data_IF_319819394525
#
_entry.id   IF_319819394525
#
_cell.length_a   1.000
_cell.length_b   1.000
_cell.length_c   1.000
_cell.angle_alpha   90.00
_cell.angle_beta   90.00
_cell.angle_gamma   90.00
#
_symmetry.space_group_name_H-M   'P 1'
#
loop_
_entity.id
_entity.type
_entity.pdbx_description
1 polymer ?
#
# COMPACT_ATOMS: atom_id res chain seq x y z
N UNK A 1 -8.01 -7.20 9.21
CA UNK A 1 -8.37 -6.33 8.30
C UNK A 1 -7.46 -6.50 7.19
N UNK A 2 -5.91 -6.22 7.63
CA UNK A 2 -5.31 -6.03 6.79
C UNK A 2 -4.42 -7.17 5.73
N UNK A 3 -4.68 -7.99 6.91
CA UNK A 3 -4.13 -9.28 6.30
C UNK A 3 -4.92 -9.93 5.01
N UNK A 4 -6.54 -9.72 5.09
CA UNK A 4 -7.57 -10.36 4.52
C UNK A 4 -6.95 -9.22 3.15
N UNK A 5 -6.78 -8.16 3.37
CA UNK A 5 -6.69 -6.69 2.35
C UNK A 5 -5.41 -7.36 1.54
N UNK A 6 -4.62 -7.35 1.88
CA UNK A 6 -3.00 -8.32 1.58
C UNK A 6 -3.67 -9.10 0.83
N UNK A 7 -4.26 -10.50 1.51
CA UNK A 7 -4.14 -11.16 0.65
C UNK A 7 -4.65 -11.18 -0.70
N UNK A 8 -5.95 -10.61 -0.80
CA UNK A 8 -7.16 -10.04 -1.60
C UNK A 8 -6.15 -9.93 -2.66
N UNK A 9 -5.13 -8.49 -2.20
CA UNK A 9 -4.69 -7.63 -3.28
C UNK A 9 -3.25 -8.54 -3.78
N UNK A 10 -3.09 -9.31 -3.24
CA UNK A 10 -1.79 -10.41 -3.75
C UNK A 10 -2.20 -11.94 -4.46
N UNK A 11 -3.85 -12.01 -4.63
CA UNK A 11 -4.57 -12.86 -5.45
C UNK A 11 -4.52 -12.50 -6.56
N UNK A 12 -3.37 -13.43 -8.03
CA UNK A 12 -3.64 -13.01 -9.01
C UNK A 12 -4.49 -13.30 -9.56
N UNK A 13 -5.70 -14.34 -9.12
CA UNK A 13 -6.89 -14.94 -9.82
C UNK A 13 -8.09 -13.66 -9.70
N UNK A 14 -7.56 -12.74 -9.06
CA UNK A 14 -8.64 -11.93 -9.01
C UNK A 14 -9.18 -11.07 -10.38
N UNK A 15 -10.08 -10.56 -10.85
CA UNK A 15 -10.17 -9.22 -11.24
C UNK A 15 -9.69 -7.82 -10.90
N UNK A 16 -9.15 -7.18 -11.75
CA UNK A 16 -9.17 -5.72 -11.32
C UNK A 16 -10.20 -4.99 -10.69
N UNK A 17 -11.37 -5.27 -11.43
CA UNK A 17 -12.45 -4.72 -10.84
C UNK A 17 -12.75 -5.15 -9.42
N UNK A 18 -12.37 -6.23 -8.85
CA UNK A 18 -12.09 -6.67 -7.52
C UNK A 18 -11.89 -5.69 -6.36
N UNK A 19 -10.64 -5.20 -6.80
CA UNK A 19 -10.36 -3.73 -6.03
C UNK A 19 -11.30 -2.36 -6.06
N UNK A 20 -12.68 -2.66 -6.66
CA UNK A 20 -13.07 -1.67 -6.27
C UNK A 20 -14.73 -2.28 -5.08
N UNK A 21 -14.51 -3.35 -5.39
CA UNK A 21 -15.82 -4.14 -4.32
C UNK A 21 -15.66 -3.79 -2.76
N UNK A 22 -16.64 -3.08 -2.32
CA UNK A 22 -16.89 -2.71 -1.06
C UNK A 22 -15.98 -3.66 0.12
N UNK A 23 -16.08 -4.67 0.01
CA UNK A 23 -15.15 -5.73 0.73
C UNK A 23 -13.82 -5.17 0.84
N UNK A 24 -13.24 -4.91 -0.16
CA UNK A 24 -11.98 -4.43 -0.62
C UNK A 24 -11.60 -3.33 -0.92
N UNK A 25 -12.41 -2.05 -1.11
CA UNK A 25 -12.29 -0.72 -0.93
C UNK A 25 -12.12 -0.14 -0.33
N UNK A 26 -13.40 -0.55 0.92
CA UNK A 26 -13.77 0.18 2.03
C UNK A 26 -12.05 -0.23 3.20
N UNK A 27 -11.63 -1.11 3.33
CA UNK A 27 -10.35 -1.45 4.16
C UNK A 27 -9.22 -1.00 3.30
N UNK A 28 -8.76 -0.75 2.23
CA UNK A 28 -8.13 0.08 1.42
C UNK A 28 -8.12 1.25 1.92
N UNK A 29 -9.06 2.07 1.63
CA UNK A 29 -9.13 3.69 1.95
C UNK A 29 -8.58 3.65 3.69
N UNK A 30 -8.56 2.55 4.74
CA UNK A 30 -9.26 2.79 5.94
C UNK A 30 -7.09 2.18 6.00
N UNK A 31 -6.33 1.65 4.88
CA UNK A 31 -4.95 1.13 4.94
C UNK A 31 -4.14 2.47 4.57
N UNK A 32 -4.96 3.09 3.72
CA UNK A 32 -4.20 4.27 2.70
C UNK A 32 -4.35 5.60 4.11
N UNK A 33 -5.62 5.65 4.64
CA UNK A 33 -5.50 6.96 6.16
C UNK A 33 -4.85 6.85 7.16
N UNK A 34 -4.79 5.34 7.65
CA UNK A 34 -4.15 5.03 8.55
C UNK A 34 -2.48 5.67 8.05
N UNK A 35 -2.02 4.95 7.53
CA UNK A 35 -0.95 5.23 6.71
C UNK A 35 -0.44 6.62 6.53
N UNK A 36 -1.05 6.96 5.97
CA UNK A 36 -0.75 8.71 6.03
C UNK A 36 -0.94 9.23 7.20
N UNK A 37 -1.65 9.04 8.11
CA UNK A 37 -1.31 9.70 9.35
C UNK A 37 -0.01 9.34 10.17
N UNK A 38 0.60 8.00 10.03
CA UNK A 38 1.67 7.46 10.48
C UNK A 38 2.65 8.25 10.03
N UNK A 39 2.53 8.62 8.07
CA UNK A 39 4.46 9.04 7.72
C UNK A 39 4.00 10.24 8.07
N UNK A 40 3.05 11.12 7.89
CA UNK A 40 3.06 12.16 8.43
C UNK A 40 3.62 12.86 9.59
N UNK A 41 3.24 11.79 10.31
CA UNK A 41 3.52 12.31 11.98
C UNK A 41 5.05 11.50 12.29
N UNK A 42 5.38 10.84 11.59
CA UNK A 42 6.77 10.64 11.45
C UNK A 42 7.48 11.53 10.68
N UNK A 43 7.02 12.16 9.62
CA UNK A 43 8.08 13.32 8.83
C UNK A 43 7.99 14.87 9.74
N UNK A 44 6.91 14.84 10.49
CA UNK A 44 7.03 16.09 11.68
C UNK A 44 8.00 15.64 12.39
N UNK A 45 8.22 14.57 13.25
CA UNK A 45 8.71 14.47 14.16
C UNK A 45 10.21 14.34 13.77
N UNK A 46 10.31 14.37 12.39
CA UNK A 46 11.88 14.11 11.97
C UNK A 46 12.25 15.49 11.96
N UNK A 47 11.68 16.66 11.03
CA UNK A 47 11.07 17.73 11.51
C UNK A 47 11.63 18.33 12.53
N UNK A 48 11.02 18.22 13.45
CA UNK A 48 11.20 18.69 14.75
C UNK A 48 12.37 18.06 15.43
N UNK A 49 12.77 17.29 15.26
CA UNK A 49 14.21 16.57 15.92
C UNK A 49 15.22 17.45 15.35
N UNK A 50 15.31 17.35 13.80
CA UNK A 50 16.44 17.98 12.88
C UNK A 50 16.33 19.93 12.92
N UNK A 51 15.34 20.37 13.24
CA UNK A 51 15.46 21.76 12.88
C UNK A 51 14.50 22.79 13.98
N UNK A 52 13.83 21.85 15.01
CA UNK A 52 13.00 22.20 16.02
C UNK A 52 11.83 22.53 15.64
N UNK A 53 11.34 22.33 14.97
CA UNK A 53 9.96 23.01 14.53
C UNK A 53 9.03 21.58 13.49
N UNK A 54 7.79 21.80 13.89
CA UNK A 54 7.09 20.94 12.50
C UNK A 54 6.84 22.06 11.36
N UNK A 55 6.51 20.83 10.37
CA UNK A 55 6.24 21.36 9.22
C UNK A 55 5.18 22.06 8.83
N UNK A 56 5.03 23.21 8.22
CA UNK A 56 4.07 23.93 7.56
C UNK A 56 2.66 23.91 7.57
N UNK A 57 2.02 24.45 6.99
CA UNK A 57 0.76 23.65 7.30
C UNK A 57 0.46 23.42 5.80
N UNK A 58 1.01 24.35 4.81
CA UNK A 58 1.26 24.04 3.35
C UNK A 58 2.34 22.72 2.70
N UNK A 59 3.24 22.55 3.51
CA UNK A 59 4.04 21.10 3.10
C UNK A 59 3.56 19.84 3.64
N UNK A 60 2.45 20.09 4.64
CA UNK A 60 1.48 19.02 5.38
C UNK A 60 0.33 18.58 4.35
N UNK A 61 0.06 19.66 4.28
CA UNK A 61 -1.11 19.27 2.99
C UNK A 61 -1.02 18.86 1.90
N UNK A 62 0.85 19.64 0.85
CA UNK A 62 1.39 18.42 -0.15
C UNK A 62 1.56 17.00 0.54
N UNK A 63 2.13 17.04 1.53
CA UNK A 63 2.61 15.91 2.14
C UNK A 63 1.78 14.35 2.30
N UNK A 64 0.68 15.02 2.24
CA UNK A 64 -0.89 14.14 3.06
C UNK A 64 -1.33 13.90 0.81
N UNK A 65 -1.34 15.01 0.25
CA UNK A 65 -2.43 14.68 -0.87
C UNK A 65 -0.61 13.73 -1.82
N UNK A 66 -0.25 13.87 -1.79
CA UNK A 66 1.17 12.93 -2.40
C UNK A 66 0.94 11.74 -2.22
N UNK A 67 1.25 11.46 -0.53
CA UNK A 67 1.06 10.19 -0.04
C UNK A 67 -0.25 9.28 -0.34
N UNK A 68 -1.29 10.33 -0.21
CA UNK A 68 -2.55 9.28 -0.54
C UNK A 68 -2.36 8.74 -2.16
N UNK A 69 -1.99 9.37 -2.78
CA UNK A 69 -2.00 9.47 -4.32
C UNK A 69 -1.05 8.10 -4.37
N UNK A 70 -0.10 8.03 -3.77
CA UNK A 70 1.36 7.02 -3.74
C UNK A 70 0.85 5.84 -3.52
N UNK A 71 0.20 5.47 -2.55
CA UNK A 71 -0.16 4.22 -1.76
C UNK A 71 -1.42 3.86 -2.64
N UNK A 72 -2.39 5.07 -2.90
CA UNK A 72 -3.40 4.19 -4.19
C UNK A 72 -2.56 3.84 -5.01
N UNK A 73 -1.73 4.30 -6.01
CA UNK A 73 -1.13 3.90 -7.34
C UNK A 73 -0.54 2.05 -6.01
N UNK A 74 0.15 2.44 -5.08
CA UNK A 74 0.84 1.35 -5.25
C UNK A 74 0.17 -0.07 -4.54
N UNK A 75 -1.13 -0.14 -4.43
CA UNK A 75 -2.33 -1.09 -4.39
C UNK A 75 -2.92 -1.20 -5.62
N UNK A 76 -2.35 -0.35 -6.26
CA UNK A 76 -2.74 -1.07 -7.95
C UNK A 76 -1.21 -1.85 -8.90
N UNK A 77 -0.74 -0.88 -8.33
CA UNK A 77 1.03 -1.91 -8.71
C UNK A 77 1.03 -2.84 -8.37
N UNK A 78 0.92 -2.98 -7.00
CA UNK A 78 0.96 -4.70 -6.94
C UNK A 78 -0.03 -5.66 -7.29
N UNK A 79 -1.60 -5.42 -7.22
CA UNK A 79 -2.57 -6.32 -7.74
C UNK A 79 -1.89 -6.18 -9.44
N UNK A 80 -1.17 -5.26 -10.24
CA UNK A 80 -0.38 -5.94 -11.61
C UNK A 80 0.51 -6.88 -10.91
N UNK A 81 1.85 -6.41 -10.12
CA UNK A 81 3.19 -6.83 -10.39
C UNK A 81 2.68 -8.62 -10.03
N UNK A 82 1.97 -8.60 -9.28
CA UNK A 82 1.98 -10.28 -8.58
C UNK A 82 1.04 -10.98 -9.72
N UNK A 83 0.36 -10.42 -10.85
CA UNK A 83 -0.50 -11.08 -12.03
C UNK A 83 0.95 -11.15 -12.77
N UNK A 84 1.76 -10.56 -13.23
CA UNK A 84 3.31 -10.64 -13.44
C UNK A 84 4.15 -11.96 -13.09
N UNK A 85 4.50 -11.65 -11.71
CA UNK A 85 4.86 -12.73 -11.35
C UNK A 85 4.09 -14.13 -11.31
N UNK A 86 2.57 -14.33 -11.15
CA UNK A 86 1.99 -15.27 -11.79
C UNK A 86 2.11 -15.84 -12.54
N UNK A 87 2.08 -15.16 -13.90
CA UNK A 87 2.56 -15.47 -15.44
C UNK A 87 4.08 -15.79 -15.35
N UNK A 88 5.17 -15.41 -14.65
CA UNK A 88 6.29 -15.90 -15.10
C UNK A 88 6.38 -16.80 -14.07
N UNK A 89 6.01 -17.72 -13.29
CA UNK A 89 5.97 -18.80 -13.00
C UNK A 89 4.78 -19.93 -13.16
N UNK A 90 4.35 -19.57 -15.03
CA UNK A 90 3.75 -20.60 -15.34
C UNK A 90 2.58 -20.85 -14.81
N UNK A 91 1.98 -19.82 -13.71
CA UNK A 91 0.67 -20.57 -13.12
C UNK A 91 0.87 -21.48 -11.87
N UNK A 92 1.97 -21.47 -11.35
CA UNK A 92 2.39 -22.22 -9.92
C UNK A 92 1.71 -20.99 -8.70
N UNK A 93 0.64 -20.88 -8.63
CA UNK A 93 0.13 -20.22 -7.20
C UNK A 93 1.25 -20.48 -5.17
N UNK A 94 2.01 -21.87 -5.19
CA UNK A 94 2.85 -22.35 -4.71
C UNK A 94 3.93 -21.52 -4.44
N UNK A 95 5.02 -20.97 -5.89
CA UNK A 95 5.50 -20.21 -5.70
C UNK A 95 5.39 -18.74 -5.99
N UNK A 96 4.37 -18.58 -6.25
CA UNK A 96 4.24 -16.91 -6.46
C UNK A 96 3.59 -16.59 -5.11
N UNK A 97 2.76 -17.54 -4.33
CA UNK A 97 2.65 -16.89 -2.58
C UNK A 97 4.08 -16.83 -1.90
N UNK A 98 4.91 -17.79 -2.52
CA UNK A 98 6.55 -17.88 -1.49
C UNK A 98 7.08 -16.64 -1.53
N UNK A 99 7.29 -16.28 -2.93
CA UNK A 99 7.46 -14.96 -3.40
C UNK A 99 7.18 -13.71 -3.27
N UNK A 100 5.83 -13.63 -2.90
CA UNK A 100 5.28 -12.36 -2.42
C UNK A 100 5.00 -12.09 -1.05
N UNK A 101 5.08 -13.31 -0.13
CA UNK A 101 5.39 -13.24 1.34
C UNK A 101 6.78 -12.70 1.42
N UNK A 102 7.57 -13.20 0.85
CA UNK A 102 9.00 -13.05 1.09
C UNK A 102 9.48 -11.47 1.32
N UNK A 103 8.37 -10.93 0.48
CA UNK A 103 8.49 -9.07 0.18
C UNK A 103 7.50 -8.58 0.87
N UNK A 104 6.49 -9.65 1.94
CA UNK A 104 5.40 -8.97 2.46
C UNK A 104 5.43 -7.10 2.97
N UNK A 105 6.32 -7.31 3.63
CA UNK A 105 6.93 -6.06 4.74
C UNK A 105 6.80 -4.77 3.85
N UNK A 106 7.79 -5.04 2.65
CA UNK A 106 8.14 -3.77 1.33
C UNK A 106 6.52 -3.69 1.18
N UNK A 107 5.93 -4.57 0.70
CA UNK A 107 4.53 -4.48 0.31
C UNK A 107 3.29 -3.62 1.45
N UNK A 108 3.84 -4.04 2.84
CA UNK A 108 2.42 -2.87 3.80
C UNK A 108 3.28 -1.87 4.20
N UNK A 109 4.32 -1.33 3.59
CA UNK A 109 4.87 -0.10 3.99
C UNK A 109 4.50 0.88 3.04
N UNK A 110 4.05 0.43 1.51
CA UNK A 110 4.01 1.00 0.21
C UNK A 110 2.02 1.28 0.75
N UNK A 111 2.00 0.19 1.33
CA UNK A 111 0.07 0.39 1.03
C UNK A 111 -1.12 0.81 1.85
#
# INVERSE_FOLDING_TARGET
MFTKLYLDTTNPKLTFSHLFDPATLGPMIVSILLHTVVYVLFCNIVSWVFFGKFLSNTINIRLVSCLILIMFFGFIGRFIHVKDIYKGYNGNMEKTREYTDKHYISWIFIS
#
